data_IF_929863744363
#
_entry.id   IF_929863744363
#
_cell.length_a   1.000
_cell.length_b   1.000
_cell.length_c   1.000
_cell.angle_alpha   90.00
_cell.angle_beta   90.00
_cell.angle_gamma   90.00
#
_symmetry.space_group_name_H-M   'P 1'
#
loop_
_entity.id
_entity.type
_entity.pdbx_description
1 polymer ?
#
# COMPACT_ATOMS: atom_id res chain seq x y z
N UNK A 1 -0.67 -49.06 -41.11
CA UNK A 1 -1.32 -48.99 -40.05
C UNK A 1 -1.23 -47.11 -40.07
N UNK A 2 -2.95 -47.32 -39.67
CA UNK A 2 -3.58 -45.75 -39.78
C UNK A 2 -3.52 -45.35 -38.39
N UNK A 3 -2.70 -44.71 -37.81
CA UNK A 3 -2.48 -44.01 -36.46
C UNK A 3 -3.57 -43.26 -36.48
N UNK A 4 -4.78 -43.23 -35.49
CA UNK A 4 -5.60 -42.55 -35.00
C UNK A 4 -5.32 -41.32 -33.73
N UNK A 5 -4.74 -39.81 -34.25
CA UNK A 5 -4.15 -39.28 -33.24
C UNK A 5 -5.39 -38.38 -32.83
N UNK A 6 -5.59 -38.61 -31.66
CA UNK A 6 -6.62 -37.48 -30.81
C UNK A 6 -5.96 -36.65 -30.30
N UNK A 7 -6.23 -35.23 -30.45
CA UNK A 7 -6.19 -34.08 -29.73
C UNK A 7 -6.81 -33.48 -28.74
N UNK A 8 -6.42 -33.29 -27.15
CA UNK A 8 -7.40 -32.77 -26.40
C UNK A 8 -7.17 -31.40 -26.06
N UNK A 9 -8.38 -30.44 -27.01
CA UNK A 9 -7.92 -29.04 -26.28
C UNK A 9 -8.68 -28.64 -25.12
N UNK A 10 -8.27 -27.86 -24.20
CA UNK A 10 -8.91 -26.98 -23.13
C UNK A 10 -8.56 -25.57 -23.33
N UNK A 11 -9.68 -24.88 -22.65
CA UNK A 11 -8.80 -23.38 -21.99
C UNK A 11 -8.19 -23.46 -20.74
N UNK A 12 -7.63 -21.96 -20.55
CA UNK A 12 -6.68 -22.05 -19.60
C UNK A 12 -6.70 -20.41 -19.19
N UNK A 13 -6.38 -19.71 -18.48
CA UNK A 13 -6.70 -18.43 -17.84
C UNK A 13 -4.82 -17.58 -18.25
N UNK A 14 -5.48 -16.56 -18.74
CA UNK A 14 -4.51 -15.60 -18.32
C UNK A 14 -4.80 -14.65 -17.56
N UNK A 15 -4.15 -14.37 -16.41
CA UNK A 15 -4.46 -14.02 -15.46
C UNK A 15 -3.60 -12.70 -15.24
N UNK A 16 -4.08 -11.47 -15.16
CA UNK A 16 -4.24 -10.34 -14.84
C UNK A 16 -4.03 -9.23 -13.80
N UNK A 17 -3.63 -7.94 -13.41
CA UNK A 17 -4.39 -7.47 -12.90
C UNK A 17 -4.46 -5.96 -13.85
N UNK A 18 -5.59 -5.41 -13.77
CA UNK A 18 -6.33 -4.78 -14.74
C UNK A 18 -6.87 -3.15 -14.03
N UNK A 19 -6.42 -2.10 -14.56
CA UNK A 19 -6.43 -1.06 -14.08
C UNK A 19 -7.83 -0.84 -14.30
N UNK A 20 -9.23 -0.46 -13.65
CA UNK A 20 -10.46 -0.06 -14.10
C UNK A 20 -10.43 1.53 -14.37
N UNK A 21 -9.82 1.98 -14.31
CA UNK A 21 -9.48 3.25 -14.48
C UNK A 21 -9.59 3.40 -16.44
N UNK A 22 -8.42 3.03 -16.27
CA UNK A 22 -7.25 3.03 -17.63
C UNK A 22 -7.50 1.36 -18.28
N UNK A 23 -8.54 0.89 -18.78
CA UNK A 23 -8.51 -0.14 -19.17
C UNK A 23 -7.22 -0.83 -20.83
N UNK A 24 -6.06 -1.12 -20.21
CA UNK A 24 -5.47 -1.45 -20.74
C UNK A 24 -5.87 -3.16 -21.45
N UNK A 25 -5.05 -3.75 -22.54
CA UNK A 25 -5.75 -5.54 -22.61
C UNK A 25 -4.59 -6.43 -23.14
N UNK A 26 -3.92 -7.08 -22.43
CA UNK A 26 -3.00 -8.15 -22.88
C UNK A 26 -3.12 -8.84 -23.98
N UNK A 27 -4.36 -9.20 -24.24
CA UNK A 27 -4.50 -9.92 -25.67
C UNK A 27 -5.41 -8.85 -26.43
N UNK A 28 -5.06 -8.39 -27.50
CA UNK A 28 -5.74 -7.25 -28.52
C UNK A 28 -7.10 -8.45 -29.20
N UNK A 29 -8.34 -7.89 -28.73
CA UNK A 29 -9.75 -8.43 -29.09
C UNK A 29 -10.09 -9.71 -28.49
N UNK A 30 -9.90 -10.25 -27.23
CA UNK A 30 -10.71 -10.96 -26.27
C UNK A 30 -11.30 -10.21 -25.21
N UNK A 31 -12.44 -11.04 -25.27
CA UNK A 31 -13.18 -10.08 -23.79
C UNK A 31 -12.64 -10.52 -22.50
N UNK A 32 -12.53 -9.91 -21.15
CA UNK A 32 -11.83 -9.58 -19.68
C UNK A 32 -12.88 -9.73 -19.25
N UNK A 33 -12.97 -10.91 -18.26
CA UNK A 33 -13.72 -11.01 -17.14
C UNK A 33 -12.56 -10.61 -15.91
N UNK A 34 -13.74 -10.18 -15.11
CA UNK A 34 -13.13 -9.31 -14.32
C UNK A 34 -13.59 -9.90 -13.03
N UNK A 35 -12.62 -10.08 -11.52
CA UNK A 35 -12.52 -11.02 -10.59
C UNK A 35 -13.44 -9.31 -9.37
N UNK A 36 -14.87 -9.81 -9.24
CA UNK A 36 -15.29 -8.66 -8.08
C UNK A 36 -16.28 -9.35 -7.40
N UNK A 37 -16.13 -10.90 -6.88
CA UNK A 37 -17.16 -11.56 -5.95
C UNK A 37 -18.41 -11.73 -6.14
N UNK A 38 -18.58 -10.81 -7.25
CA UNK A 38 -20.29 -10.68 -7.58
C UNK A 38 -20.94 -12.11 -8.11
N UNK A 39 -22.34 -12.76 -8.11
CA UNK A 39 -22.53 -14.02 -9.09
C UNK A 39 -22.12 -14.15 -10.14
N UNK A 40 -22.54 -13.11 -11.01
CA UNK A 40 -22.28 -12.90 -12.12
C UNK A 40 -20.96 -13.18 -12.33
N UNK A 41 -19.47 -12.31 -11.89
CA UNK A 41 -18.30 -12.64 -11.80
C UNK A 41 -17.78 -14.20 -11.76
N UNK A 42 -18.33 -14.91 -10.76
CA UNK A 42 -18.49 -16.38 -10.42
C UNK A 42 -18.60 -17.18 -11.76
N UNK A 43 -19.75 -16.87 -12.19
CA UNK A 43 -20.24 -17.47 -13.57
C UNK A 43 -18.88 -17.52 -14.69
N UNK A 44 -18.78 -16.13 -14.91
CA UNK A 44 -18.23 -15.60 -16.01
C UNK A 44 -16.60 -16.14 -16.12
N UNK A 45 -16.23 -16.56 -14.77
CA UNK A 45 -14.26 -17.02 -14.62
C UNK A 45 -14.54 -18.74 -14.26
N UNK A 46 -15.98 -19.00 -14.18
CA UNK A 46 -16.14 -20.61 -14.69
C UNK A 46 -16.08 -21.22 -13.35
N UNK A 47 -16.51 -20.25 -12.15
CA UNK A 47 -15.57 -20.68 -10.67
C UNK A 47 -16.97 -21.51 -9.72
N UNK A 48 -16.87 -22.01 -9.19
CA UNK A 48 -18.12 -22.32 -8.08
C UNK A 48 -18.02 -21.17 -6.68
N UNK A 49 -19.60 -20.51 -6.48
CA UNK A 49 -19.85 -19.91 -5.50
C UNK A 49 -19.24 -20.36 -4.10
N UNK A 50 -19.32 -19.79 -3.22
CA UNK A 50 -18.84 -20.41 -1.72
C UNK A 50 -19.80 -21.54 -1.28
N UNK A 51 -20.83 -21.41 -1.50
CA UNK A 51 -22.12 -22.54 -0.74
C UNK A 51 -21.77 -23.52 -1.39
N UNK A 52 -21.67 -23.98 -3.00
CA UNK A 52 -21.26 -25.04 -3.82
C UNK A 52 -20.09 -25.49 -3.44
N UNK A 53 -19.17 -24.51 -3.23
CA UNK A 53 -17.93 -25.24 -2.75
C UNK A 53 -17.79 -25.75 -1.17
N UNK A 54 -18.54 -24.74 -0.44
CA UNK A 54 -18.84 -25.92 1.16
C UNK A 54 -19.84 -27.12 0.96
N UNK A 55 -20.56 -27.37 -0.26
CA UNK A 55 -21.43 -28.69 -0.33
C UNK A 55 -20.63 -29.70 -1.13
N UNK A 56 -19.48 -29.36 -2.15
CA UNK A 56 -19.01 -30.25 -2.68
C UNK A 56 -17.88 -30.34 -1.69
N UNK A 57 -17.42 -30.08 -0.52
CA UNK A 57 -16.23 -30.13 0.22
C UNK A 57 -16.95 -31.05 1.26
N UNK A 58 -18.15 -30.95 1.98
CA UNK A 58 -18.56 -31.95 2.60
C UNK A 58 -19.37 -32.84 1.73
N UNK A 59 -19.87 -33.21 0.82
CA UNK A 59 -19.66 -34.13 0.26
C UNK A 59 -18.25 -35.05 -0.62
N UNK A 60 -17.11 -34.36 -0.70
CA UNK A 60 -15.83 -35.06 -0.75
C UNK A 60 -15.65 -35.77 0.98
N UNK A 61 -15.45 -35.25 2.11
CA UNK A 61 -15.32 -35.25 2.93
C UNK A 61 -16.14 -36.44 3.56
N UNK A 62 -17.59 -36.84 3.18
CA UNK A 62 -17.62 -38.07 3.31
C UNK A 62 -17.81 -39.19 2.14
N UNK A 63 -16.62 -39.23 1.77
CA UNK A 63 -15.90 -40.22 0.56
C UNK A 63 -15.06 -40.69 0.97
N UNK A 64 -14.04 -40.42 2.06
CA UNK A 64 -13.26 -40.70 2.61
C UNK A 64 -11.67 -40.98 2.05
N UNK A 65 -10.51 -40.50 1.92
CA UNK A 65 -9.10 -40.96 1.59
C UNK A 65 -8.43 -41.37 0.24
N UNK A 66 -8.74 -40.57 -1.01
CA UNK A 66 -7.60 -40.54 -1.93
C UNK A 66 -7.02 -39.34 -1.51
N UNK A 67 -5.68 -38.86 -1.77
CA UNK A 67 -5.19 -38.20 -1.67
C UNK A 67 -5.69 -37.34 -2.84
N UNK A 68 -6.18 -35.45 -2.49
CA UNK A 68 -6.91 -34.83 -3.35
C UNK A 68 -5.70 -33.96 -3.71
N UNK A 69 -5.18 -34.54 -4.54
CA UNK A 69 -3.90 -33.81 -5.78
C UNK A 69 -4.09 -33.70 -6.83
N UNK A 70 -5.58 -33.70 -7.49
CA UNK A 70 -6.16 -33.53 -8.90
C UNK A 70 -6.17 -32.25 -9.17
N UNK A 71 -6.28 -31.01 -8.02
CA UNK A 71 -6.50 -29.59 -8.77
C UNK A 71 -5.81 -28.62 -9.01
N UNK A 72 -5.73 -28.06 -10.06
CA UNK A 72 -4.79 -26.89 -10.43
C UNK A 72 -5.24 -25.55 -9.59
N UNK A 73 -4.08 -25.51 -9.08
CA UNK A 73 -3.68 -24.26 -7.96
C UNK A 73 -4.09 -23.24 -8.33
N UNK A 74 -3.57 -22.72 -9.60
CA UNK A 74 -4.47 -21.73 -10.27
C UNK A 74 -6.05 -21.42 -9.95
N UNK A 75 -6.43 -22.55 -9.74
CA UNK A 75 -8.20 -22.70 -9.75
C UNK A 75 -8.66 -22.07 -7.64
N UNK A 76 -7.43 -22.26 -7.32
CA UNK A 76 -7.53 -21.91 -5.67
C UNK A 76 -7.24 -21.02 -5.74
N UNK A 77 -6.30 -20.06 -6.32
CA UNK A 77 -5.83 -18.64 -6.02
C UNK A 77 -7.10 -17.91 -6.85
N UNK A 78 -8.08 -18.14 -7.58
CA UNK A 78 -8.77 -17.54 -8.39
C UNK A 78 -10.37 -17.29 -7.30
N UNK A 79 -10.43 -18.90 -6.87
CA UNK A 79 -11.63 -18.71 -5.78
C UNK A 79 -11.47 -17.89 -4.81
N UNK A 80 -9.96 -18.07 -4.02
CA UNK A 80 -9.59 -17.15 -3.02
C UNK A 80 -9.83 -15.74 -3.28
N UNK A 81 -9.30 -14.95 -4.45
CA UNK A 81 -9.58 -14.03 -5.36
C UNK A 81 -10.88 -13.68 -5.26
N UNK A 82 -11.96 -14.20 -5.49
CA UNK A 82 -12.96 -14.02 -5.35
C UNK A 82 -13.85 -13.78 -3.98
N UNK A 83 -13.53 -15.04 -3.35
CA UNK A 83 -14.02 -14.76 -1.59
C UNK A 83 -13.10 -13.45 -1.11
N UNK A 84 -12.18 -12.95 -1.91
CA UNK A 84 -11.61 -11.19 -1.05
C UNK A 84 -12.14 -10.34 -1.41
N UNK A 85 -12.78 -10.78 -2.66
CA UNK A 85 -13.35 -9.33 -2.89
C UNK A 85 -14.78 -9.57 -2.88
N UNK A 86 -15.55 -10.54 -3.00
CA UNK A 86 -16.56 -10.51 -2.12
C UNK A 86 -17.07 -10.31 -0.25
N UNK A 87 -15.83 -10.66 0.01
CA UNK A 87 -16.01 -10.49 1.95
C UNK A 87 -15.45 -9.36 2.16
N UNK A 88 -14.50 -8.67 1.55
CA UNK A 88 -14.00 -7.47 1.85
C UNK A 88 -15.30 -6.23 1.55
N UNK A 89 -15.68 -6.46 0.27
CA UNK A 89 -16.69 -5.44 -0.37
C UNK A 89 -17.80 -5.20 0.99
N UNK A 90 -18.36 -6.73 1.12
CA UNK A 90 -19.37 -6.93 2.10
C UNK A 90 -19.01 -6.05 3.64
N UNK A 91 -17.62 -6.40 4.05
CA UNK A 91 -17.15 -6.14 5.46
C UNK A 91 -17.33 -4.33 5.27
N UNK A 92 -16.60 -3.79 4.50
CA UNK A 92 -17.00 -2.39 3.93
C UNK A 92 -17.50 -1.23 3.90
N UNK A 93 -18.49 -2.35 3.05
CA UNK A 93 -20.03 -1.66 3.09
C UNK A 93 -20.64 -1.65 4.59
N UNK A 94 -20.59 -2.98 5.26
CA UNK A 94 -20.94 -2.82 6.87
C UNK A 94 -20.51 -1.96 7.57
N UNK A 95 -18.94 -1.98 7.50
CA UNK A 95 -18.27 -0.53 8.48
C UNK A 95 -19.09 0.54 7.99
N UNK A 96 -19.26 1.46 6.86
CA UNK A 96 -19.89 2.31 6.33
C UNK A 96 -21.17 2.52 6.94
N UNK A 97 -22.11 1.62 7.02
CA UNK A 97 -23.55 1.23 7.19
C UNK A 97 -23.33 1.48 9.09
N UNK A 98 -22.96 0.99 9.99
CA UNK A 98 -22.74 1.26 11.09
C UNK A 98 -22.65 2.64 11.77
N UNK A 99 -21.92 2.94 11.18
CA UNK A 99 -21.56 4.79 11.45
C UNK A 99 -22.73 5.35 11.90
N UNK A 100 -22.97 6.02 12.51
CA UNK A 100 -24.21 7.54 12.81
C UNK A 100 -23.61 8.51 11.96
N UNK A 101 -24.19 8.44 10.75
CA UNK A 101 -23.82 9.90 9.96
C UNK A 101 -23.90 11.30 10.67
N UNK A 102 -23.76 12.77 10.97
CA UNK A 102 -23.75 13.92 11.10
C UNK A 102 -24.15 14.41 9.97
N UNK A 103 -23.94 14.19 8.59
CA UNK A 103 -23.82 14.59 7.20
C UNK A 103 -24.47 14.29 6.42
N UNK A 104 -25.49 13.02 6.33
CA UNK A 104 -26.05 12.21 5.38
C UNK A 104 -24.89 10.97 4.90
N UNK A 105 -25.21 9.95 3.17
CA UNK A 105 -24.97 9.07 3.42
C UNK A 105 -23.05 9.23 3.07
N UNK A 106 -22.13 8.51 3.31
CA UNK A 106 -20.97 8.56 2.24
C UNK A 106 -21.37 7.49 1.12
N UNK A 107 -20.83 8.06 0.20
CA UNK A 107 -21.12 7.50 -1.42
C UNK A 107 -19.77 5.97 -1.11
N UNK A 108 -19.86 4.97 -1.52
CA UNK A 108 -19.13 4.05 -1.32
C UNK A 108 -17.96 3.81 -2.38
N UNK A 109 -16.74 3.30 -1.90
CA UNK A 109 -15.48 3.95 -2.93
C UNK A 109 -15.28 3.35 -4.03
N UNK A 110 -14.83 4.06 -4.91
CA UNK A 110 -14.77 3.84 -6.51
C UNK A 110 -13.22 2.61 -6.49
N UNK A 111 -13.47 1.25 -6.84
CA UNK A 111 -12.02 0.04 -6.54
C UNK A 111 -11.49 0.79 -8.11
N UNK A 112 -10.06 0.64 -7.77
CA UNK A 112 -9.78 0.82 -9.15
C UNK A 112 -8.86 0.18 -9.88
N UNK A 113 -8.56 -1.18 -9.37
CA UNK A 113 -7.96 -2.39 -9.64
C UNK A 113 -9.10 -3.58 -9.60
N UNK A 114 -8.86 -4.68 -10.42
CA UNK A 114 -9.33 -5.87 -10.28
C UNK A 114 -8.46 -6.91 -10.97
N UNK A 115 -8.55 -7.98 -10.94
CA UNK A 115 -7.49 -9.27 -11.80
C UNK A 115 -8.85 -9.73 -12.63
N UNK A 116 -8.73 -9.31 -13.54
CA UNK A 116 -8.61 -10.06 -14.85
C UNK A 116 -8.55 -10.95 -15.77
N UNK A 117 -9.30 -11.61 -16.33
CA UNK A 117 -8.69 -13.17 -16.61
C UNK A 117 -9.14 -13.03 -18.04
N UNK A 118 -8.20 -13.68 -19.19
CA UNK A 118 -8.65 -14.00 -20.81
C UNK A 118 -8.19 -15.40 -20.32
N UNK A 119 -9.00 -15.70 -21.52
CA UNK A 119 -9.45 -17.61 -22.27
C UNK A 119 -8.39 -17.47 -23.31
N UNK A 120 -7.73 -18.36 -22.93
CA UNK A 120 -6.69 -18.98 -23.76
C UNK A 120 -7.22 -20.51 -24.02
N UNK A 121 -7.22 -20.99 -25.07
CA UNK A 121 -7.38 -22.34 -25.93
C UNK A 121 -5.80 -22.85 -25.93
N UNK A 122 -5.85 -23.85 -25.48
CA UNK A 122 -4.33 -25.01 -25.75
C UNK A 122 -4.66 -26.17 -25.90
N UNK A 123 -3.64 -26.86 -26.87
CA UNK A 123 -3.76 -27.96 -26.74
C UNK A 123 -3.05 -28.98 -26.21
N UNK A 124 -3.22 -30.34 -25.31
CA UNK A 124 -2.68 -30.87 -24.44
C UNK A 124 -1.27 -31.63 -25.34
N UNK A 125 -1.23 -31.41 -26.17
CA UNK A 125 -0.32 -31.91 -27.29
C UNK A 125 1.02 -30.99 -27.05
N UNK A 126 0.99 -29.83 -26.61
CA UNK A 126 1.83 -28.64 -26.67
C UNK A 126 2.13 -28.32 -25.38
N UNK A 127 2.03 -29.29 -24.20
CA UNK A 127 1.76 -29.47 -23.20
C UNK A 127 3.13 -30.45 -22.11
N UNK A 128 4.62 -29.78 -21.90
CA UNK A 128 5.50 -30.16 -21.65
C UNK A 128 4.99 -32.06 -21.23
N UNK A 129 6.10 -32.98 -21.28
CA UNK A 129 6.23 -34.01 -20.29
C UNK A 129 5.74 -33.81 -18.82
N UNK A 130 6.51 -33.34 -18.26
CA UNK A 130 6.82 -32.82 -17.39
C UNK A 130 5.35 -32.10 -16.00
N UNK A 131 4.59 -31.80 -16.89
CA UNK A 131 3.64 -31.26 -16.49
C UNK A 131 1.98 -31.80 -16.20
N UNK A 132 1.57 -32.09 -15.84
CA UNK A 132 0.79 -33.47 -15.39
C UNK A 132 -1.02 -32.96 -15.64
N UNK A 133 -1.32 -31.21 -15.38
CA UNK A 133 -1.62 -30.80 -15.20
C UNK A 133 -2.22 -28.97 -15.73
N UNK A 134 -3.40 -28.91 -16.11
CA UNK A 134 -4.07 -27.54 -16.61
C UNK A 134 -2.86 -26.60 -16.53
N UNK A 135 -1.88 -25.41 -16.83
CA UNK A 135 -1.59 -24.58 -15.92
C UNK A 135 -2.09 -22.65 -16.94
N UNK A 136 -2.27 -22.32 -15.78
CA UNK A 136 -2.64 -20.66 -15.67
C UNK A 136 -1.08 -19.45 -16.95
N UNK A 137 -1.64 -19.00 -17.22
CA UNK A 137 -0.32 -18.12 -17.50
C UNK A 137 -0.87 -16.54 -17.10
N UNK A 138 0.55 -15.68 -16.53
CA UNK A 138 0.44 -14.87 -15.77
C UNK A 138 1.82 -14.21 -16.50
N UNK A 139 2.49 -13.03 -15.32
CA UNK A 139 3.67 -12.23 -15.46
C UNK A 139 4.37 -12.50 -14.15
N UNK A 140 5.50 -12.11 -13.62
CA UNK A 140 5.84 -12.06 -12.25
C UNK A 140 5.16 -10.64 -11.94
N UNK A 141 5.09 -9.47 -12.80
CA UNK A 141 4.77 -8.14 -12.06
C UNK A 141 3.47 -8.81 -11.50
N UNK A 142 2.20 -9.26 -12.38
CA UNK A 142 0.89 -10.03 -11.66
C UNK A 142 0.68 -10.51 -10.49
N UNK A 143 1.74 -11.49 -10.68
CA UNK A 143 2.12 -12.39 -9.63
C UNK A 143 2.03 -11.78 -8.25
N UNK A 144 3.28 -10.62 -8.31
CA UNK A 144 3.73 -9.79 -6.94
C UNK A 144 2.11 -9.20 -6.57
N UNK A 145 1.85 -8.26 -7.19
CA UNK A 145 0.57 -7.80 -7.47
C UNK A 145 -0.84 -8.21 -6.72
N UNK A 146 -1.22 -9.45 -6.97
CA UNK A 146 -2.05 -10.21 -6.56
C UNK A 146 -1.74 -10.82 -5.34
N UNK A 147 -0.69 -11.79 -4.74
CA UNK A 147 -0.29 -11.68 -3.59
C UNK A 147 -0.30 -10.49 -3.31
N UNK A 148 0.28 -9.93 -3.39
CA UNK A 148 0.00 -8.57 -2.58
C UNK A 148 -1.35 -8.24 -1.73
N UNK A 149 -2.51 -7.96 -3.15
CA UNK A 149 -4.26 -8.04 -3.05
C UNK A 149 -4.58 -8.50 -2.03
N UNK A 150 -3.99 -10.12 -1.76
CA UNK A 150 -5.11 -11.07 -1.09
C UNK A 150 -3.98 -10.97 0.39
N UNK A 151 -2.87 -10.54 1.04
CA UNK A 151 -2.51 -10.32 1.70
C UNK A 151 -1.66 -10.88 2.15
N UNK A 152 -0.67 -11.44 1.19
CA UNK A 152 0.54 -12.35 1.21
C UNK A 152 1.48 -10.88 0.62
N UNK A 153 2.85 -11.30 1.74
CA UNK A 153 4.29 -10.53 1.93
C UNK A 153 4.97 -12.03 1.25
N UNK A 154 6.26 -11.36 0.75
CA UNK A 154 7.43 -12.22 0.04
C UNK A 154 8.44 -12.71 1.26
N UNK A 155 9.15 -14.05 1.78
CA UNK A 155 9.55 -14.51 2.60
C UNK A 155 10.82 -14.59 2.11
N UNK A 156 11.07 -15.56 0.65
CA UNK A 156 11.87 -15.73 0.07
C UNK A 156 11.96 -15.17 -1.59
N UNK A 157 12.78 -14.07 -2.24
CA UNK A 157 12.70 -13.45 -3.47
C UNK A 157 14.21 -13.58 -4.07
N UNK A 158 14.22 -14.76 -4.82
CA UNK A 158 15.32 -15.07 -5.40
C UNK A 158 15.03 -15.06 -7.35
N UNK A 159 16.06 -13.57 -7.34
CA UNK A 159 15.88 -13.60 -8.81
C UNK A 159 16.66 -14.42 -9.65
N UNK A 160 17.99 -14.50 -9.41
CA UNK A 160 19.02 -15.78 -9.77
C UNK A 160 18.56 -17.11 -9.99
N UNK A 161 18.44 -17.63 -8.91
CA UNK A 161 18.14 -19.03 -9.34
C UNK A 161 16.52 -19.60 -8.81
N UNK A 162 15.28 -18.08 -9.24
CA UNK A 162 14.04 -18.23 -9.46
C UNK A 162 13.19 -18.84 -8.22
N UNK A 163 13.75 -18.94 -6.74
CA UNK A 163 13.77 -19.54 -5.79
C UNK A 163 12.83 -18.35 -4.79
N UNK A 164 11.14 -18.83 -5.07
CA UNK A 164 10.23 -18.09 -4.83
C UNK A 164 9.42 -18.41 -3.58
N UNK A 165 9.00 -17.52 -2.46
CA UNK A 165 8.07 -17.95 -0.87
C UNK A 165 7.42 -17.23 -1.20
N UNK A 166 6.20 -17.14 -0.88
CA UNK A 166 5.19 -15.63 -0.31
C UNK A 166 4.56 -16.61 1.38
N UNK A 167 4.30 -15.91 1.31
CA UNK A 167 2.90 -16.25 2.79
C UNK A 167 2.44 -15.55 3.00
N UNK A 168 1.02 -15.48 3.91
CA UNK A 168 0.43 -14.54 4.72
C UNK A 168 -0.94 -15.01 4.24
N UNK A 169 -2.15 -14.07 5.18
CA UNK A 169 -3.43 -14.60 5.25
C UNK A 169 -3.92 -15.93 5.40
N UNK A 170 -3.04 -17.08 5.65
CA UNK A 170 -3.27 -18.28 5.28
C UNK A 170 -3.26 -19.04 3.98
N UNK A 171 -2.24 -18.61 3.22
CA UNK A 171 -1.80 -19.02 1.78
C UNK A 171 -0.14 -19.34 1.74
N UNK A 172 0.24 -19.85 1.28
CA UNK A 172 1.96 -19.91 0.85
C UNK A 172 1.87 -20.39 -0.67
N UNK A 173 2.53 -19.09 -1.30
CA UNK A 173 3.41 -19.64 -2.46
C UNK A 173 4.42 -20.13 -2.73
N UNK A 174 4.96 -21.16 -3.89
CA UNK A 174 6.44 -21.80 -3.52
C UNK A 174 7.17 -21.99 -5.37
N UNK A 175 7.67 -21.55 -5.62
CA UNK A 175 8.08 -21.17 -6.74
C UNK A 175 8.79 -23.13 -7.35
N UNK A 176 8.96 -23.55 -8.75
CA UNK A 176 10.14 -24.52 -8.96
C UNK A 176 10.32 -23.74 -10.39
N UNK A 177 11.29 -24.60 -11.33
CA UNK A 177 11.76 -24.41 -12.29
C UNK A 177 11.57 -26.28 -13.25
N UNK A 178 10.45 -25.36 -14.11
CA UNK A 178 10.40 -26.49 -15.44
C UNK A 178 11.72 -26.14 -16.51
N UNK A 179 12.36 -27.23 -17.50
CA UNK A 179 13.11 -26.98 -17.86
C UNK A 179 12.61 -26.35 -19.53
N UNK A 180 11.07 -26.67 -19.59
CA UNK A 180 10.36 -26.20 -21.01
C UNK A 180 9.24 -25.39 -21.12
N UNK A 181 8.99 -24.73 -19.57
CA UNK A 181 7.75 -24.22 -19.57
C UNK A 181 8.91 -22.71 -18.98
N UNK A 182 9.58 -22.95 -17.90
CA UNK A 182 10.24 -22.06 -16.99
C UNK A 182 9.89 -21.77 -15.60
N UNK A 183 9.85 -20.99 -14.83
CA UNK A 183 9.39 -20.92 -14.09
C UNK A 183 7.60 -21.18 -13.27
N UNK A 184 7.30 -22.61 -12.42
CA UNK A 184 6.07 -22.55 -12.05
C UNK A 184 5.60 -22.06 -10.58
N UNK A 185 4.75 -21.82 -10.50
CA UNK A 185 4.08 -21.46 -8.82
C UNK A 185 3.15 -22.11 -8.77
N UNK A 186 3.19 -22.68 -7.32
CA UNK A 186 2.06 -23.35 -6.65
C UNK A 186 1.31 -22.64 -5.35
N UNK A 187 0.26 -22.59 -5.82
CA UNK A 187 -0.73 -21.59 -4.96
C UNK A 187 -1.42 -22.71 -3.71
N UNK A 188 -1.21 -22.82 -2.29
CA UNK A 188 -1.28 -23.47 -1.15
C UNK A 188 -2.39 -22.80 0.17
N UNK A 189 -3.28 -23.22 0.30
CA UNK A 189 -4.26 -22.59 1.43
C UNK A 189 -3.76 -23.13 2.55
N UNK A 190 -3.24 -22.76 3.41
CA UNK A 190 -2.52 -23.29 4.98
C UNK A 190 -3.08 -22.99 6.07
N UNK A 191 -4.30 -22.40 6.02
CA UNK A 191 -5.31 -21.66 6.96
C UNK A 191 -6.47 -20.60 6.52
N UNK A 192 -6.61 -20.60 8.21
CA UNK A 192 -7.89 -19.46 8.17
C UNK A 192 -7.51 -18.17 6.81
N UNK A 193 -8.31 -17.51 5.96
CA UNK A 193 -8.63 -16.31 5.45
C UNK A 193 -8.87 -15.21 6.09
N UNK A 194 -8.72 -13.99 6.56
CA UNK A 194 -9.79 -13.05 6.84
C UNK A 194 -9.70 -11.85 5.89
N UNK A 195 -10.94 -11.29 5.51
CA UNK A 195 -10.50 -10.33 3.99
C UNK A 195 -11.50 -8.93 5.00
N UNK A 196 -11.21 -8.28 6.18
CA UNK A 196 -11.84 -7.41 6.61
C UNK A 196 -11.01 -6.92 7.14
N UNK A 197 -10.66 -5.86 8.29
CA UNK A 197 -10.05 -4.97 8.33
C UNK A 197 -8.46 -4.36 7.77
N UNK A 198 -7.88 -5.66 8.11
CA UNK A 198 -6.35 -6.43 7.43
C UNK A 198 -6.44 -6.36 5.21
N UNK A 199 -7.59 -6.36 5.02
CA UNK A 199 -7.62 -6.09 3.12
C UNK A 199 -6.45 -5.16 2.70
N UNK A 200 -5.87 -5.25 1.86
CA UNK A 200 -5.25 -3.99 1.05
C UNK A 200 -6.07 -3.80 0.17
N UNK A 201 -6.13 -1.91 0.51
CA UNK A 201 -6.59 -1.10 -0.47
C UNK A 201 -6.57 -1.47 -2.10
N UNK A 202 -7.81 -1.40 -2.61
CA UNK A 202 -7.50 -1.94 -4.04
C UNK A 202 -7.52 -0.49 -4.73
N UNK A 203 -6.34 -0.29 -4.98
CA UNK A 203 -5.78 1.13 -5.59
C UNK A 203 -4.95 1.06 -6.48
N UNK A 204 -4.42 1.73 -7.83
CA UNK A 204 -3.35 1.23 -8.68
C UNK A 204 -1.79 1.38 -8.28
N UNK A 205 -1.72 2.31 -6.67
CA UNK A 205 -0.64 2.50 -6.46
C UNK A 205 -0.15 1.19 -6.19
N UNK A 206 -0.75 0.13 -5.79
CA UNK A 206 -0.17 -1.12 -5.41
C UNK A 206 1.20 -1.27 -6.45
N UNK A 207 0.83 -1.23 -7.97
CA UNK A 207 1.75 -1.51 -8.85
C UNK A 207 3.05 -1.33 -8.76
N UNK A 208 2.87 -0.27 -7.78
CA UNK A 208 4.00 0.81 -7.74
C UNK A 208 4.99 0.11 -6.27
N UNK A 209 3.50 0.17 -5.45
CA UNK A 209 4.20 -0.44 -4.02
C UNK A 209 5.27 -1.17 -3.31
N UNK A 210 4.53 -2.12 -4.30
CA UNK A 210 4.73 -3.68 -4.32
C UNK A 210 6.68 -3.75 -5.02
N UNK A 211 6.99 -2.80 -5.68
CA UNK A 211 8.29 -2.96 -6.23
C UNK A 211 9.24 -1.97 -5.60
N UNK A 212 8.57 -1.29 -4.33
CA UNK A 212 9.37 -0.24 -3.90
C UNK A 212 9.38 1.07 -4.32
N UNK A 213 8.52 1.18 -5.32
CA UNK A 213 7.97 3.06 -5.72
C UNK A 213 7.10 3.28 -5.09
N UNK A 214 7.43 4.65 -4.86
CA UNK A 214 6.30 5.26 -4.18
C UNK A 214 5.66 6.81 -4.73
N UNK A 215 4.91 6.69 -5.20
CA UNK A 215 4.25 7.92 -5.97
C UNK A 215 3.77 9.04 -5.13
N UNK A 216 4.51 9.96 -5.53
CA UNK A 216 4.79 11.14 -4.36
C UNK A 216 3.74 12.41 -5.28
N UNK A 217 3.95 13.62 -4.13
CA UNK A 217 2.76 14.46 -4.62
C UNK A 217 3.39 15.31 -6.21
N UNK A 218 4.43 15.33 -6.18
CA UNK A 218 4.79 16.15 -7.61
C UNK A 218 4.93 15.21 -8.95
N UNK A 219 4.54 13.93 -8.71
CA UNK A 219 4.34 13.73 -10.08
C UNK A 219 3.29 14.14 -11.59
N UNK A 220 2.04 14.61 -10.58
CA UNK A 220 1.15 14.85 -11.26
C UNK A 220 1.64 16.27 -12.55
N UNK A 221 1.63 15.78 -13.52
CA UNK A 221 2.52 16.05 -14.87
C UNK A 221 2.19 17.68 -15.18
N UNK A 222 1.13 18.66 -14.35
CA UNK A 222 0.38 19.71 -14.17
C UNK A 222 1.88 20.26 -13.71
N UNK A 223 2.29 19.99 -12.44
CA UNK A 223 3.56 21.10 -11.98
C UNK A 223 4.79 20.82 -12.85
N UNK A 224 4.92 19.72 -13.39
CA UNK A 224 6.16 19.32 -14.05
C UNK A 224 6.39 20.13 -15.51
N UNK A 225 4.67 20.76 -16.11
CA UNK A 225 4.57 21.08 -17.36
C UNK A 225 4.73 22.66 -16.57
N UNK A 226 4.50 23.54 -15.46
CA UNK A 226 4.29 25.09 -15.71
C UNK A 226 5.13 25.93 -15.13
N UNK A 227 6.26 24.98 -14.86
CA UNK A 227 7.76 25.57 -13.98
C UNK A 227 8.68 24.71 -14.30
N UNK A 228 9.67 25.66 -15.04
CA UNK A 228 10.96 25.16 -15.93
C UNK A 228 11.74 24.75 -14.78
N UNK A 229 11.46 24.94 -13.54
CA UNK A 229 12.77 24.52 -12.21
C UNK A 229 12.21 23.47 -11.85
N UNK A 230 10.96 22.36 -12.03
CA UNK A 230 10.55 21.56 -11.42
C UNK A 230 11.38 20.67 -11.75
N UNK A 231 11.73 19.84 -10.65
CA UNK A 231 12.65 18.70 -10.92
C UNK A 231 11.52 17.10 -10.65
N UNK A 232 11.74 16.40 -11.87
CA UNK A 232 11.43 14.80 -11.36
C UNK A 232 11.74 14.15 -10.17
N UNK A 233 11.17 14.07 -8.96
CA UNK A 233 11.24 13.41 -8.15
C UNK A 233 10.56 11.50 -8.32
N UNK A 234 11.52 11.16 -7.70
CA UNK A 234 11.53 9.28 -7.50
C UNK A 234 11.54 9.05 -6.51
N UNK A 235 10.47 8.42 -5.73
CA UNK A 235 10.83 7.72 -4.47
C UNK A 235 10.82 6.09 -4.51
N UNK A 236 12.67 5.74 -4.21
CA UNK A 236 12.44 4.05 -4.27
C UNK A 236 13.14 3.69 -3.28
N UNK A 237 12.35 2.75 -2.44
CA UNK A 237 12.67 2.71 -1.45
C UNK A 237 13.14 0.21 -1.47
N UNK A 238 13.20 -0.06 -2.25
CA UNK A 238 12.77 -1.44 -2.84
C UNK A 238 14.26 -2.37 -2.74
N UNK A 239 15.49 -1.54 -2.50
CA UNK A 239 16.87 -1.80 -2.35
C UNK A 239 17.52 -0.78 -1.58
N UNK A 240 18.55 -1.56 -0.90
CA UNK A 240 19.46 -0.76 -0.04
C UNK A 240 20.39 0.31 -0.88
N UNK A 241 20.74 -0.27 -2.35
CA UNK A 241 21.23 0.57 -3.25
C UNK A 241 20.37 2.21 -3.46
N UNK A 242 19.36 1.54 -3.96
CA UNK A 242 18.05 2.78 -4.42
C UNK A 242 17.61 3.40 -3.32
N UNK A 243 17.78 3.09 -1.70
CA UNK A 243 17.64 3.85 -0.64
C UNK A 243 18.75 5.25 -0.47
N UNK A 244 20.43 3.98 -0.08
CA UNK A 244 20.90 5.14 -0.32
C UNK A 244 21.21 6.06 -1.81
N UNK A 245 20.66 6.22 -2.65
CA UNK A 245 20.58 7.29 -3.92
C UNK A 245 19.06 8.16 -3.48
N UNK A 246 18.24 7.45 -3.20
CA UNK A 246 17.30 8.33 -2.65
C UNK A 246 17.55 8.98 -1.11
N UNK A 247 18.70 8.49 -0.08
CA UNK A 247 18.72 9.15 0.66
C UNK A 247 20.08 10.08 0.78
N UNK A 248 21.06 9.85 -0.23
CA UNK A 248 21.61 10.99 -0.91
C UNK A 248 20.98 12.27 -1.42
N UNK A 249 19.88 11.89 -1.28
CA UNK A 249 18.79 13.29 -1.24
C UNK A 249 17.75 13.48 -0.05
N UNK A 250 17.79 12.58 0.30
CA UNK A 250 16.42 12.21 1.47
C UNK A 250 16.23 11.01 2.43
N UNK A 251 15.94 11.66 3.74
CA UNK A 251 16.40 10.10 4.71
C UNK A 251 14.98 9.68 5.47
N UNK A 252 15.30 8.08 6.40
CA UNK A 252 14.14 8.14 6.80
C UNK A 252 12.57 7.45 5.93
N UNK A 253 12.49 6.37 5.54
CA UNK A 253 11.66 5.65 4.72
C UNK A 253 10.34 6.29 4.63
N UNK A 254 9.84 5.52 6.09
CA UNK A 254 8.44 6.05 6.20
C UNK A 254 8.16 7.25 6.86
N UNK A 255 9.22 8.35 6.66
CA UNK A 255 8.73 9.60 7.35
C UNK A 255 8.54 10.12 5.69
N UNK A 256 9.79 10.13 4.66
CA UNK A 256 9.20 10.61 3.55
C UNK A 256 7.74 10.30 3.06
N UNK A 257 7.46 9.18 2.93
CA UNK A 257 6.32 8.32 2.65
C UNK A 257 5.72 9.37 2.75
N UNK A 258 4.88 9.30 4.43
CA UNK A 258 4.14 9.98 4.86
C UNK A 258 4.14 11.48 4.37
N UNK A 259 5.21 12.52 4.06
CA UNK A 259 5.45 13.92 3.97
C UNK A 259 5.13 13.78 2.12
N UNK A 260 5.65 13.22 1.47
CA UNK A 260 5.57 13.18 0.40
C UNK A 260 4.73 12.24 -0.50
N UNK A 261 4.25 10.99 -0.01
CA UNK A 261 3.37 10.24 -0.81
C UNK A 261 2.75 10.22 -1.01
N UNK A 262 1.54 10.08 -2.42
CA UNK A 262 0.75 10.49 -2.20
C UNK A 262 -0.53 9.14 -1.46
N UNK A 263 -1.78 9.96 -1.32
CA UNK A 263 -2.36 9.00 -0.60
C UNK A 263 -3.20 7.68 -1.56
N UNK A 264 -2.86 6.85 -1.08
CA UNK A 264 -3.41 5.71 -1.34
C UNK A 264 -4.82 5.26 -0.82
N UNK A 265 -5.32 5.56 -0.01
CA UNK A 265 -6.39 5.67 0.65
C UNK A 265 -7.86 5.81 -0.31
N UNK A 266 -8.38 5.14 -0.74
CA UNK A 266 -9.92 5.51 -1.52
C UNK A 266 -11.01 6.23 -0.63
N UNK A 267 -11.58 7.14 -0.93
CA UNK A 267 -12.76 7.69 -0.70
C UNK A 267 -14.02 6.79 -0.16
N UNK A 268 -14.67 7.07 1.03
CA UNK A 268 -15.29 6.07 1.11
C UNK A 268 -14.95 5.31 1.80
N UNK A 269 -13.68 4.53 2.40
CA UNK A 269 -13.50 3.02 2.06
C UNK A 269 -13.09 2.85 3.53
N UNK A 270 -13.26 1.94 4.14
CA UNK A 270 -12.60 1.85 5.47
C UNK A 270 -11.00 0.96 5.87
N UNK A 271 -10.86 0.65 4.65
CA UNK A 271 -9.24 0.04 3.99
C UNK A 271 -8.20 1.03 4.67
N UNK A 272 -7.37 0.45 5.00
CA UNK A 272 -6.16 1.14 5.68
C UNK A 272 -4.77 0.55 4.99
N UNK A 273 -4.83 -0.81 5.13
CA UNK A 273 -4.06 -2.02 4.60
C UNK A 273 -2.52 -1.40 3.00
N UNK A 274 -1.33 -1.25 2.83
CA UNK A 274 -0.92 -1.27 1.77
C UNK A 274 0.01 -1.93 1.87
N UNK A 275 0.72 -2.54 0.26
CA UNK A 275 1.98 -3.40 0.29
C UNK A 275 3.39 -2.42 0.78
N UNK A 276 3.97 -3.16 1.39
CA UNK A 276 5.81 -2.50 2.06
C UNK A 276 6.18 -2.10 0.96
N UNK A 277 6.78 -0.80 0.75
CA UNK A 277 7.41 -0.28 -0.22
C UNK A 277 9.03 -0.51 0.77
N UNK A 278 8.97 -0.37 1.80
CA UNK A 278 10.10 -0.44 1.75
C UNK A 278 11.35 -1.73 2.49
N UNK A 279 12.13 -1.99 2.77
CA UNK A 279 12.98 -3.26 3.22
C UNK A 279 13.13 -3.19 4.84
N UNK A 280 12.60 -2.04 5.25
CA UNK A 280 11.71 -2.10 6.71
C UNK A 280 11.13 -2.75 7.27
N UNK A 281 11.19 -3.34 8.99
CA UNK A 281 9.63 -3.63 9.41
C UNK A 281 8.86 -2.55 9.96
N UNK A 282 8.11 -2.37 9.97
CA UNK A 282 6.61 -1.45 10.11
C UNK A 282 6.10 -2.09 11.48
N UNK A 283 6.86 -1.47 12.62
CA UNK A 283 6.75 -2.22 14.23
C UNK A 283 5.40 -1.29 14.49
N UNK A 284 4.38 -1.14 13.90
CA UNK A 284 3.48 -0.63 14.81
C UNK A 284 3.29 -1.23 16.45
N UNK A 285 3.01 -2.46 16.47
CA UNK A 285 2.89 -3.34 17.36
C UNK A 285 3.62 -3.87 17.66
N UNK A 286 4.45 -4.46 19.03
CA UNK A 286 5.27 -5.15 19.62
C UNK A 286 4.66 -5.95 20.29
N UNK A 287 3.76 -6.73 20.48
CA UNK A 287 3.13 -7.76 21.13
C UNK A 287 1.53 -7.05 21.23
N UNK A 288 1.66 -7.06 22.43
CA UNK A 288 0.04 -6.12 22.98
C UNK A 288 0.19 -4.12 23.01
N UNK A 289 1.71 -4.25 23.24
CA UNK A 289 1.24 -2.32 23.18
C UNK A 289 1.60 -1.94 21.63
N UNK A 290 1.08 -0.89 21.73
CA UNK A 290 2.00 0.24 20.25
C UNK A 290 3.07 0.17 20.71
N UNK A 291 4.25 0.35 19.59
CA UNK A 291 5.68 0.65 19.58
C UNK A 291 5.76 2.11 18.90
N UNK A 292 5.03 2.50 18.60
CA UNK A 292 4.23 3.97 18.47
C UNK A 292 3.18 4.41 18.06
N UNK A 293 2.54 5.32 18.88
CA UNK A 293 1.51 5.33 18.66
C UNK A 293 1.57 7.30 17.73
N UNK A 294 0.58 6.96 16.64
CA UNK A 294 0.57 8.30 15.84
C UNK A 294 -0.36 9.26 16.67
N UNK A 295 -1.44 8.76 17.22
CA UNK A 295 -2.58 9.63 17.94
C UNK A 295 -1.43 10.51 19.15
N UNK A 296 -0.57 9.54 19.61
CA UNK A 296 0.30 10.46 20.92
C UNK A 296 1.34 11.32 20.29
N UNK A 297 2.18 10.87 19.01
CA UNK A 297 2.76 11.68 18.36
C UNK A 297 2.00 13.25 17.80
N UNK A 298 0.73 12.80 17.08
CA UNK A 298 0.06 13.83 16.57
C UNK A 298 -0.56 15.48 17.86
N UNK A 299 -0.81 14.38 19.29
CA UNK A 299 -1.09 15.52 20.18
C UNK A 299 0.31 16.52 20.84
N UNK A 300 1.14 15.61 20.87
CA UNK A 300 2.91 16.17 21.22
C UNK A 300 2.91 17.30 20.29
N UNK A 301 3.00 16.52 18.42
CA UNK A 301 3.13 17.69 17.82
C UNK A 301 1.66 18.89 18.17
N UNK A 302 0.72 19.25 18.04
CA UNK A 302 -0.12 20.01 18.46
C UNK A 302 -0.03 20.97 19.62
N UNK A 303 0.18 20.30 20.52
CA UNK A 303 1.17 21.25 21.66
C UNK A 303 2.21 21.90 21.45
N UNK A 304 3.44 21.44 21.12
CA UNK A 304 4.48 22.08 20.32
C UNK A 304 4.15 23.23 19.43
N UNK A 305 3.04 22.81 18.45
CA UNK A 305 2.65 23.82 17.52
C UNK A 305 1.88 25.42 18.09
N UNK A 306 0.85 24.29 19.01
CA UNK A 306 0.58 25.78 19.95
C UNK A 306 1.53 26.87 20.23
N UNK A 307 2.61 26.01 20.98
CA UNK A 307 3.72 26.50 21.92
C UNK A 307 5.13 27.71 20.40
N UNK A 308 5.09 27.44 19.42
CA UNK A 308 5.46 27.95 18.68
C UNK A 308 4.46 28.90 17.99
N UNK A 309 3.54 29.13 17.73
CA UNK A 309 2.57 30.07 17.46
C UNK A 309 2.30 31.18 18.58
N UNK A 310 2.58 31.22 19.82
CA UNK A 310 2.47 32.02 20.50
C UNK A 310 3.92 32.56 20.47
N UNK A 311 4.95 31.98 20.60
CA UNK A 311 6.49 32.48 20.47
C UNK A 311 6.59 33.02 19.61
N UNK A 312 5.81 32.91 18.75
CA UNK A 312 6.66 33.16 17.33
C UNK A 312 5.67 34.80 16.65
N UNK A 313 4.52 34.74 17.78
CA UNK A 313 3.33 35.52 17.76
C UNK A 313 2.53 35.81 16.01
N UNK A 314 2.47 34.38 15.64
CA UNK A 314 1.75 34.16 14.07
C UNK A 314 0.46 34.30 14.84
N UNK A 315 -0.32 34.39 15.57
CA UNK A 315 -1.62 34.50 16.59
C UNK A 315 -2.29 36.04 16.41
N UNK A 316 -1.13 37.14 16.66
CA UNK A 316 -1.36 38.19 15.99
C UNK A 316 -1.50 39.21 14.86
N UNK A 317 -0.57 38.37 14.12
CA UNK A 317 -0.18 39.29 12.59
C UNK A 317 -1.47 38.60 11.57
N UNK A 318 -2.05 37.62 12.10
CA UNK A 318 -2.85 37.44 11.35
C UNK A 318 -3.98 36.43 11.59
N UNK A 319 -4.95 36.39 12.52
CA UNK A 319 -5.94 34.77 13.09
C UNK A 319 -6.42 34.26 12.22
N UNK A 320 -6.48 34.98 11.63
CA UNK A 320 -7.88 33.89 10.64
C UNK A 320 -7.60 33.40 8.93
N UNK A 321 -5.91 33.81 9.14
CA UNK A 321 -4.99 33.06 8.05
C UNK A 321 -3.70 32.92 7.92
N UNK A 322 -3.11 32.55 9.00
CA UNK A 322 -2.00 31.52 9.29
C UNK A 322 -2.28 30.48 9.23
N UNK A 323 -1.23 29.59 8.36
CA UNK A 323 -1.55 28.38 8.01
C UNK A 323 -1.44 27.68 9.22
N UNK A 324 -0.75 27.94 10.09
CA UNK A 324 0.12 27.06 11.36
C UNK A 324 -1.62 27.11 12.03
N UNK A 325 -2.01 28.56 12.32
CA UNK A 325 -3.33 28.37 12.71
C UNK A 325 -4.34 27.35 12.71
N UNK A 326 -4.26 27.64 11.16
CA UNK A 326 -5.47 26.45 10.37
C UNK A 326 -5.01 25.14 11.00
N UNK A 327 -3.97 25.08 11.07
CA UNK A 327 -3.35 23.31 11.46
C UNK A 327 -4.22 23.16 12.41
N UNK A 328 -3.83 23.58 13.68
CA UNK A 328 -4.15 23.67 14.83
C UNK A 328 -5.67 23.40 14.85
N UNK A 329 -6.68 24.29 14.21
CA UNK A 329 -7.82 24.06 13.70
C UNK A 329 -8.26 22.81 13.48
N UNK A 330 -7.96 22.73 12.00
CA UNK A 330 -8.49 21.57 11.94
C UNK A 330 -8.38 20.27 12.27
N UNK A 331 -6.83 20.31 13.09
CA UNK A 331 -7.03 18.78 14.12
C UNK A 331 -7.88 18.66 15.18
N UNK A 332 -8.14 19.76 15.85
CA UNK A 332 -9.09 20.35 17.26
C UNK A 332 -10.34 19.56 16.53
N UNK A 333 -11.23 20.35 15.79
CA UNK A 333 -12.07 19.90 14.33
C UNK A 333 -12.26 18.36 14.53
N UNK A 334 -11.22 17.63 14.02
CA UNK A 334 -11.10 16.21 13.62
C UNK A 334 -10.97 15.05 15.27
N UNK A 335 -10.30 16.00 16.29
CA UNK A 335 -10.20 15.54 17.48
C UNK A 335 -11.83 15.76 18.07
N UNK A 336 -12.78 16.51 18.14
CA UNK A 336 -14.13 17.07 18.76
C UNK A 336 -14.82 15.39 18.01
N UNK A 337 -15.01 14.83 16.89
CA UNK A 337 -15.23 14.23 16.45
C UNK A 337 -15.61 12.73 16.96
N UNK A 338 -14.26 12.62 18.40
CA UNK A 338 -13.79 11.24 18.76
C UNK A 338 -13.44 10.26 18.35
N UNK A 339 -13.06 9.48 19.00
CA UNK A 339 -12.20 7.85 18.39
C UNK A 339 -12.31 6.91 19.77
N UNK A 340 -11.86 5.76 19.45
CA UNK A 340 -11.73 4.90 20.42
C UNK A 340 -9.89 4.38 20.46
N UNK A 341 -9.76 4.23 19.38
CA UNK A 341 -8.27 4.05 19.07
C UNK A 341 -7.93 4.32 17.41
N UNK A 342 -6.64 4.63 17.34
CA UNK A 342 -6.26 4.88 15.80
C UNK A 342 -6.60 3.92 14.55
N UNK A 343 -6.39 2.19 15.38
CA UNK A 343 -6.39 0.99 14.19
C UNK A 343 -8.27 0.92 13.89
N UNK A 344 -8.52 1.03 14.62
CA UNK A 344 -10.37 1.38 14.14
C UNK A 344 -11.07 2.51 14.60
N UNK A 345 -9.96 3.47 13.48
CA UNK A 345 -10.96 4.91 13.12
C UNK A 345 -12.27 5.01 12.71
N UNK A 346 -13.46 5.90 13.15
CA UNK A 346 -14.73 5.81 11.92
C UNK A 346 -14.22 6.91 11.06
N UNK A 347 -14.99 5.83 10.17
CA UNK A 347 -14.80 6.49 8.59
C UNK A 347 -15.19 7.99 8.37
N UNK A 348 -16.10 8.39 9.17
CA UNK A 348 -15.82 9.97 9.25
C UNK A 348 -14.54 11.11 9.92
N UNK A 349 -14.45 10.44 10.63
CA UNK A 349 -12.56 11.10 11.43
C UNK A 349 -11.77 10.37 10.02
N UNK A 350 -11.19 9.26 9.25
CA UNK A 350 -11.00 9.02 8.27
C UNK A 350 -11.22 10.22 6.75
N UNK A 351 -12.49 10.47 6.50
CA UNK A 351 -12.65 11.38 5.46
C UNK A 351 -12.31 12.71 5.61
N UNK A 352 -12.47 13.00 6.93
CA UNK A 352 -11.78 14.69 7.70
C UNK A 352 -10.14 14.67 7.49
N UNK A 353 -9.74 13.24 8.20
CA UNK A 353 -8.32 13.24 7.95
C UNK A 353 -7.64 13.09 6.75
N UNK A 354 -7.94 12.60 5.42
CA UNK A 354 -8.03 12.93 3.90
C UNK A 354 -8.37 13.88 3.53
N UNK A 355 -9.46 15.21 3.66
CA UNK A 355 -9.81 16.08 3.23
C UNK A 355 -8.07 17.19 3.54
N UNK A 356 -7.26 17.16 5.06
CA UNK A 356 -6.85 17.75 5.38
C UNK A 356 -5.43 16.87 4.66
N UNK A 357 -5.82 16.09 4.23
CA UNK A 357 -4.14 15.88 3.78
C UNK A 357 -4.47 16.64 1.90
N UNK A 358 -5.44 16.66 1.33
CA UNK A 358 -5.89 16.91 0.16
C UNK A 358 -5.70 18.35 0.19
N UNK A 359 -5.86 19.11 1.42
CA UNK A 359 -5.80 20.69 1.22
C UNK A 359 -4.44 20.62 1.73
N UNK A 360 -3.98 20.00 2.60
CA UNK A 360 -1.86 20.13 2.19
C UNK A 360 -1.52 19.75 1.37
N UNK A 361 -1.82 18.77 0.61
CA UNK A 361 -0.78 18.24 -0.92
C UNK A 361 -1.10 19.58 -1.77
N UNK A 362 -2.43 20.53 -1.74
CA UNK A 362 -2.92 21.60 -2.55
C UNK A 362 -1.85 22.63 -2.37
N UNK A 363 -1.59 22.77 -0.55
CA UNK A 363 -0.87 24.05 -0.24
C UNK A 363 0.49 23.39 -0.60
N UNK A 364 1.26 21.98 -0.62
CA UNK A 364 2.69 21.92 -1.11
C UNK A 364 2.94 22.10 -2.66
N UNK A 365 2.18 22.20 -3.35
CA UNK A 365 1.42 21.96 -4.88
C UNK A 365 1.81 23.23 -5.21
N UNK A 366 0.67 24.09 -4.51
CA UNK A 366 0.21 25.35 -5.39
C UNK A 366 0.54 26.70 -4.35
N UNK A 367 0.41 26.25 -3.02
CA UNK A 367 1.30 27.68 -2.43
C UNK A 367 2.52 27.52 -1.85
N UNK A 368 3.12 26.74 -2.09
CA UNK A 368 5.12 26.57 -2.01
C UNK A 368 5.78 26.14 -3.83
N UNK A 369 6.87 26.58 -3.71
CA UNK A 369 8.05 26.56 -4.75
C UNK A 369 8.60 24.76 -4.34
N UNK A 370 8.43 24.07 -5.31
CA UNK A 370 9.04 22.55 -4.86
C UNK A 370 10.31 22.58 -4.55
N UNK A 371 11.70 23.39 -4.99
CA UNK A 371 12.86 23.73 -4.49
C UNK A 371 12.49 24.18 -3.35
N UNK A 372 11.91 24.77 -2.38
CA UNK A 372 11.60 25.45 -1.05
C UNK A 372 10.81 24.10 -0.09
N UNK A 373 10.35 23.23 -0.71
CA UNK A 373 9.57 21.91 -0.19
C UNK A 373 10.83 21.36 -0.15
N UNK A 374 11.34 20.85 -1.11
CA UNK A 374 12.89 20.27 -1.19
C UNK A 374 13.76 20.28 -0.68
N UNK A 375 13.92 21.77 -0.31
CA UNK A 375 15.23 22.23 0.32
C UNK A 375 14.75 21.85 2.44
N UNK A 376 13.65 22.34 2.51
CA UNK A 376 13.17 21.88 3.94
C UNK A 376 13.04 20.45 4.21
N UNK A 377 13.07 19.75 3.23
CA UNK A 377 12.27 18.06 3.73
C UNK A 377 14.43 17.30 3.72
N UNK A 378 15.01 17.96 2.59
CA UNK A 378 16.31 17.80 2.69
C UNK A 378 17.24 17.80 3.96
N UNK A 379 17.17 19.36 4.28
CA UNK A 379 17.35 20.17 5.57
C UNK A 379 17.15 18.97 7.23
N UNK A 380 15.72 18.66 6.77
CA UNK A 380 15.23 17.78 7.92
C UNK A 380 15.83 16.75 8.00
N UNK A 381 16.07 16.08 7.02
CA UNK A 381 16.52 14.31 6.63
C UNK A 381 17.91 14.36 7.35
N UNK A 382 19.43 15.41 6.55
CA UNK A 382 20.52 15.53 6.98
C UNK A 382 20.39 15.59 8.75
N UNK A 383 19.72 16.57 9.17
CA UNK A 383 19.55 16.07 10.90
C UNK A 383 19.29 15.36 11.15
N UNK A 384 18.02 14.72 10.95
CA UNK A 384 17.95 13.30 11.47
C UNK A 384 18.95 12.07 11.53
N UNK A 385 19.60 11.98 9.77
CA UNK A 385 20.20 10.97 9.95
C UNK A 385 21.89 11.14 10.47
N UNK A 386 22.00 12.47 11.04
CA UNK A 386 23.29 12.69 11.97
C UNK A 386 22.54 12.05 13.48
N UNK A 387 21.91 12.69 13.82
CA UNK A 387 21.19 12.59 15.06
C UNK A 387 20.88 10.81 15.21
N UNK A 388 21.04 10.14 14.02
CA UNK A 388 20.87 9.02 14.25
C UNK A 388 22.25 8.02 14.34
N UNK A 389 23.40 8.51 13.92
CA UNK A 389 24.64 8.44 13.74
C UNK A 389 25.34 8.27 14.72
N UNK A 390 24.90 9.28 15.87
CA UNK A 390 25.83 10.07 16.63
C UNK A 390 24.74 8.79 17.75
N UNK A 391 25.78 8.16 18.25
CA UNK A 391 25.56 7.27 19.35
C UNK A 391 25.10 7.96 21.18
N UNK A 392 24.91 9.61 20.85
CA UNK A 392 25.16 10.02 22.14
C UNK A 392 24.05 10.71 21.87
N UNK A 393 23.26 10.92 20.59
CA UNK A 393 21.73 11.46 20.61
C UNK A 393 21.10 11.14 21.06
N UNK A 394 20.25 12.07 21.69
CA UNK A 394 18.64 11.77 22.39
C UNK A 394 17.67 10.81 21.88
N UNK A 395 18.22 10.61 20.52
CA UNK A 395 17.11 9.77 19.58
C UNK A 395 17.28 8.53 19.64
N UNK A 396 18.51 8.09 20.44
CA UNK A 396 19.88 6.69 20.50
C UNK A 396 19.24 6.00 21.96
N UNK A 397 18.47 7.06 22.98
CA UNK A 397 17.76 6.42 23.80
C UNK A 397 16.52 6.69 24.66
N UNK A 398 15.91 6.81 23.43
CA UNK A 398 14.08 7.23 23.08
C UNK A 398 13.53 5.41 23.74
N UNK A 399 13.71 5.08 24.87
CA UNK A 399 12.87 3.95 25.48
C UNK A 399 12.35 4.28 26.90
N UNK A 400 11.96 5.39 26.67
CA UNK A 400 10.89 5.95 28.37
C UNK A 400 9.77 5.62 28.28
N UNK A 401 8.77 5.69 29.09
CA UNK A 401 7.57 6.40 29.34
C UNK A 401 7.81 7.67 28.66
N UNK A 402 6.24 8.30 27.52
CA UNK A 402 6.60 9.49 26.97
C UNK A 402 7.79 9.65 25.75
N UNK A 403 7.94 8.35 24.74
CA UNK A 403 8.93 8.63 23.82
C UNK A 403 8.49 9.59 22.50
N UNK A 404 7.10 9.59 22.68
CA UNK A 404 6.43 10.10 21.15
C UNK A 404 6.60 11.57 21.71
N UNK A 405 6.08 12.41 23.08
CA UNK A 405 6.51 13.48 23.59
C UNK A 405 8.16 13.81 23.16
N UNK A 406 8.63 13.03 23.87
CA UNK A 406 10.65 13.06 23.50
C UNK A 406 10.56 13.18 22.07
N UNK A 407 10.18 12.23 21.21
CA UNK A 407 10.81 12.69 19.66
C UNK A 407 10.12 13.95 19.21
N UNK A 408 9.13 14.66 19.16
CA UNK A 408 8.71 15.73 18.80
C UNK A 408 9.34 16.89 19.61
N UNK A 409 9.37 17.05 20.92
CA UNK A 409 10.11 17.64 21.46
C UNK A 409 11.78 17.83 21.24
N UNK A 410 12.26 16.78 20.33
CA UNK A 410 13.54 16.88 19.74
C UNK A 410 13.26 17.26 18.35
N UNK A 411 12.19 16.88 17.47
CA UNK A 411 12.03 17.99 16.50
C UNK A 411 11.97 19.11 16.20
N UNK A 412 11.10 20.03 17.02
CA UNK A 412 10.88 21.43 17.16
C UNK A 412 12.14 22.08 17.47
N UNK A 413 13.22 21.55 18.92
CA UNK A 413 13.51 21.96 19.96
C UNK A 413 14.89 22.04 18.56
N UNK A 414 15.09 21.07 17.97
CA UNK A 414 16.63 20.72 17.56
C UNK A 414 16.59 20.85 15.92
N UNK A 415 15.68 20.54 15.51
CA UNK A 415 15.72 19.81 13.82
C UNK A 415 15.28 20.96 13.34
N UNK A 416 13.93 21.48 13.52
CA UNK A 416 13.05 23.03 12.95
C UNK A 416 14.49 24.03 13.42
N UNK A 417 14.87 24.28 14.75
CA UNK A 417 15.85 25.18 14.96
C UNK A 417 16.77 25.16 14.46
N UNK A 418 17.67 24.57 13.60
CA UNK A 418 18.38 23.65 12.74
C UNK A 418 18.17 24.47 11.17
N UNK A 419 16.96 24.09 11.24
CA UNK A 419 16.36 24.26 9.78
C UNK A 419 16.41 25.78 9.34
N UNK A 420 16.15 26.98 10.28
CA UNK A 420 15.60 28.28 10.51
C UNK A 420 16.78 29.02 10.72
N UNK A 421 17.75 28.55 11.51
CA UNK A 421 19.15 29.15 12.30
C UNK A 421 19.39 29.89 10.93
N UNK A 422 19.62 31.00 11.24
CA UNK A 422 20.65 32.11 9.98
C UNK A 422 19.51 32.47 9.08
N UNK A 423 18.00 32.19 9.07
CA UNK A 423 17.08 32.67 8.19
C UNK A 423 16.65 34.24 8.60
N UNK A 424 16.14 35.12 7.85
CA UNK A 424 15.55 36.29 8.30
C UNK A 424 14.50 35.75 8.30
N UNK A 425 13.49 37.00 9.16
CA UNK A 425 11.76 36.54 9.27
C UNK A 425 11.28 35.64 8.55
N UNK A 426 11.11 36.39 7.64
CA UNK A 426 9.77 36.14 6.30
C UNK A 426 10.52 34.56 6.13
N UNK A 427 11.76 34.40 5.35
CA UNK A 427 11.99 33.00 5.71
C UNK A 427 12.10 32.08 6.51
N UNK A 428 12.25 32.73 7.67
CA UNK A 428 11.96 31.53 8.94
C UNK A 428 10.84 31.20 9.10
N UNK A 429 9.45 31.97 8.82
CA UNK A 429 8.11 31.90 8.72
C UNK A 429 7.91 31.12 7.67
N UNK A 430 8.41 31.08 6.73
CA UNK A 430 8.13 30.19 5.12
C UNK A 430 8.89 28.85 5.62
N UNK A 431 10.07 28.72 6.40
CA UNK A 431 10.38 27.26 6.49
C UNK A 431 9.68 27.06 7.25
N UNK A 432 9.32 27.31 8.76
CA UNK A 432 8.30 26.67 9.38
C UNK A 432 6.89 26.75 8.93
N UNK A 433 6.20 27.16 8.10
CA UNK A 433 4.82 26.84 7.72
C UNK A 433 5.21 25.30 6.54
N UNK A 434 6.40 25.65 5.99
CA UNK A 434 6.51 24.39 4.88
C UNK A 434 7.01 23.18 5.98
N UNK A 435 7.57 23.19 6.69
CA UNK A 435 7.60 21.92 8.14
C UNK A 435 7.00 21.89 8.80
N UNK A 436 5.86 22.69 9.27
CA UNK A 436 4.78 21.91 9.91
C UNK A 436 4.01 21.43 9.11
N UNK A 437 3.92 21.67 7.90
CA UNK A 437 2.50 21.34 6.60
C UNK A 437 3.48 19.86 6.55
N UNK A 438 4.95 19.14 6.35
CA UNK A 438 4.80 18.22 5.86
C UNK A 438 5.08 17.12 7.25
N UNK A 439 5.10 17.84 8.45
CA UNK A 439 5.77 16.56 9.60
C UNK A 439 3.85 16.57 10.01
N UNK A 440 2.58 17.19 9.53
CA UNK A 440 1.23 17.10 10.16
C UNK A 440 0.86 16.09 8.94
N UNK A 441 1.09 16.64 7.66
CA UNK A 441 0.80 15.21 6.48
C UNK A 441 1.46 14.27 7.30
N UNK A 442 2.22 14.23 7.55
CA UNK A 442 3.33 12.63 7.31
C UNK A 442 2.06 12.08 8.51
N UNK A 443 2.09 12.43 10.31
CA UNK A 443 1.26 12.31 10.99
C UNK A 443 -0.30 11.63 10.35
N UNK A 444 -1.01 12.88 9.69
CA UNK A 444 -2.22 12.44 8.78
C UNK A 444 -2.31 11.11 7.80
N UNK A 445 -1.01 10.95 7.29
CA UNK A 445 -0.92 9.53 6.16
C UNK A 445 -0.61 8.40 7.11
N UNK A 446 0.08 8.44 7.98
CA UNK A 446 0.36 7.30 8.94
C UNK A 446 -0.96 6.86 9.52
N UNK A 447 -1.85 7.96 10.07
CA UNK A 447 -3.15 7.79 10.41
C UNK A 447 -4.32 6.72 9.36
N UNK A 448 -4.27 6.98 7.95
CA UNK A 448 -5.04 6.38 7.23
C UNK A 448 -4.25 4.99 6.24
N UNK A 449 -2.95 4.89 6.58
CA UNK A 449 -2.37 4.07 6.34
C UNK A 449 -1.30 3.26 6.90
N UNK A 450 -1.58 2.00 6.70
CA UNK A 450 -0.48 0.48 7.79
C UNK A 450 -0.16 -0.16 6.81
N UNK A 451 0.29 -1.58 7.46
CA UNK A 451 1.07 -2.04 6.68
C UNK A 451 1.34 -3.35 7.71
N UNK A 452 1.00 -4.85 6.94
CA UNK A 452 1.43 -5.74 7.72
C UNK A 452 2.91 -6.13 8.55
N UNK A 453 2.89 -6.21 9.56
CA UNK A 453 4.00 -6.29 10.74
C UNK A 453 5.14 -7.01 9.94
N UNK A 454 4.70 -8.18 8.91
CA UNK A 454 5.83 -9.08 8.92
C UNK A 454 6.06 -8.80 7.15
N UNK A 455 5.69 -7.97 6.56
CA UNK A 455 6.01 -7.45 5.61
C UNK A 455 7.34 -6.35 5.35
N UNK A 456 7.95 -6.57 4.65
CA UNK A 456 8.93 -5.76 3.33
C UNK A 456 9.41 -6.27 2.58
N UNK A 457 9.47 -5.18 1.59
CA UNK A 457 9.96 -5.03 -0.18
C UNK A 457 11.03 -5.81 -0.11
N UNK A 458 10.92 -7.24 -0.51
CA UNK A 458 11.82 -8.03 -1.63
C UNK A 458 12.09 -7.62 -2.65
N UNK A 459 10.94 -7.56 -3.51
CA UNK A 459 10.68 -7.69 -4.93
C UNK A 459 11.91 -6.39 -5.39
N UNK A 460 12.82 -6.29 -6.31
CA UNK A 460 13.54 -5.78 -7.32
C UNK A 460 12.53 -4.87 -7.84
N UNK A 461 12.99 -3.56 -7.75
CA UNK A 461 12.30 -2.61 -8.65
C UNK A 461 12.12 -2.56 -10.22
N UNK A 462 13.34 -3.32 -10.35
CA UNK A 462 13.39 -3.49 -12.23
C UNK A 462 12.47 -4.65 -12.78
N UNK A 463 11.71 -5.13 -12.01
CA UNK A 463 10.95 -6.15 -12.33
C UNK A 463 9.17 -5.14 -12.40
N UNK A 464 9.20 -4.15 -11.88
CA UNK A 464 7.91 -2.98 -12.02
C UNK A 464 7.31 -3.35 -13.77
N UNK A 465 6.37 -4.11 -13.66
CA UNK A 465 5.65 -3.93 -15.28
C UNK A 465 6.36 -4.94 -15.75
N UNK A 466 7.36 -6.36 -15.68
CA UNK A 466 7.93 -7.03 -16.06
C UNK A 466 6.75 -8.07 -17.22
N UNK A 467 7.00 -7.83 -18.02
CA UNK A 467 6.55 -9.47 -19.12
C UNK A 467 6.86 -10.61 -18.85
N UNK A 468 7.83 -10.87 -17.59
CA UNK A 468 8.44 -12.52 -17.61
C UNK A 468 7.25 -13.15 -17.44
N UNK A 469 6.94 -14.26 -18.34
CA UNK A 469 5.96 -15.52 -18.20
C UNK A 469 6.09 -15.96 -16.83
N UNK A 470 5.10 -16.18 -15.88
CA UNK A 470 4.77 -16.84 -15.05
C UNK A 470 3.98 -18.25 -15.16
N UNK A 471 3.97 -19.40 -14.66
CA UNK A 471 3.09 -20.24 -14.76
C UNK A 471 2.73 -20.83 -13.72
N UNK A 472 1.36 -21.07 -13.16
CA UNK A 472 0.32 -21.44 -11.79
C UNK A 472 0.16 -22.56 -12.23
N UNK A 473 0.55 -23.68 -11.89
CA UNK A 473 -0.10 -25.18 -11.92
C UNK A 473 -1.50 -25.35 -11.59
#
# INVERSE_FOLDING_TARGET
>A
MKEFQFEVIFESPIISIASLINKSHPIRKEEIFYVDGTPTSYRDTKLFEPDQEQIRERKRIQKVHMADDEQSTWITLLSSLQRKELRSRAWDKQVRSRNRHINGVIKGPEYEVAVGIQVKIRSWNCVPARVTRPYATTTIAHVVEMLASIGMYWRVFDQIQWKLRAEGNGFIVTSDIDQSLGVIIRFTVTGASSFEKNSVIPSNHIKELCFGSVPNIFEDGKHLGENSESQGLFLNFGSQNDVELTLESIGFSFEIIGMLGKVVRLRGSAFKMIPNPTQDYWLKKVGTKPSWSIIRLMNAFQKKLTELAELEDYSSIHPEKHVISAIIEQWQETESLGYTNEYDLDIEVQEKIHDILDQRTEFLLDGTKQTDVLRVIVAHLDKVTKALNDDTSPLSFINSVNKEEALINFYFDTILFSITDGADTDEKEQKHIIWVSLLFRMLCWLLLHDWDKHDKCRVPPGLKGSGMPIYIE
#
